data_IF_432757607740
#
_entry.id   IF_432757607740
#
_cell.length_a   1.000
_cell.length_b   1.000
_cell.length_c   1.000
_cell.angle_alpha   90.00
_cell.angle_beta   90.00
_cell.angle_gamma   90.00
#
_symmetry.space_group_name_H-M   'P 1'
#
loop_
_entity.id
_entity.type
_entity.pdbx_description
1 polymer ?
#
# COMPACT_ATOMS: atom_id res chain seq x y z
N UNK A 1 -34.85 25.81 -21.53
CA UNK A 1 -34.29 24.45 -22.73
C UNK A 1 -32.94 24.33 -22.48
N UNK A 2 -32.42 23.07 -22.68
CA UNK A 2 -31.25 22.21 -22.51
C UNK A 2 -30.00 22.85 -21.90
N UNK A 3 -30.03 21.67 -20.53
CA UNK A 3 -29.23 21.36 -19.59
C UNK A 3 -28.34 20.34 -20.64
N UNK A 4 -26.90 20.82 -20.99
CA UNK A 4 -25.82 20.01 -21.42
C UNK A 4 -25.20 19.07 -20.42
N UNK A 5 -25.40 17.56 -20.23
CA UNK A 5 -25.13 16.79 -19.03
C UNK A 5 -23.53 16.14 -20.00
N UNK A 6 -22.70 16.16 -19.01
CA UNK A 6 -21.81 15.17 -19.48
C UNK A 6 -20.97 14.89 -18.09
N UNK A 7 -21.77 13.84 -17.84
CA UNK A 7 -20.79 12.56 -16.65
C UNK A 7 -20.29 11.93 -17.17
N UNK A 8 -18.83 11.91 -17.00
CA UNK A 8 -17.66 11.09 -17.37
C UNK A 8 -17.62 10.04 -16.42
N UNK A 9 -18.28 9.12 -16.72
CA UNK A 9 -17.70 7.81 -15.90
C UNK A 9 -16.78 6.99 -15.65
N UNK A 10 -15.46 7.12 -15.20
CA UNK A 10 -14.20 6.25 -15.36
C UNK A 10 -14.47 5.32 -14.69
N UNK A 11 -15.08 4.08 -15.13
CA UNK A 11 -14.99 2.60 -14.55
C UNK A 11 -13.79 1.79 -14.55
N UNK A 12 -13.29 1.70 -13.49
CA UNK A 12 -12.04 0.67 -13.89
C UNK A 12 -11.97 -0.57 -13.27
N UNK A 13 -12.20 -1.40 -14.39
CA UNK A 13 -12.72 -2.59 -14.02
C UNK A 13 -11.59 -3.63 -13.89
N UNK A 14 -11.38 -4.19 -12.93
CA UNK A 14 -10.52 -5.16 -11.90
C UNK A 14 -10.86 -6.75 -12.76
N UNK A 15 -9.47 -6.99 -13.18
CA UNK A 15 -9.58 -8.18 -14.05
C UNK A 15 -8.92 -9.29 -12.72
N UNK A 16 -9.47 -10.24 -12.36
CA UNK A 16 -8.71 -11.46 -11.93
C UNK A 16 -8.53 -12.42 -12.88
N UNK A 17 -6.99 -12.65 -12.46
CA UNK A 17 -5.68 -13.95 -13.02
C UNK A 17 -6.45 -14.96 -12.41
N UNK A 18 -6.89 -15.83 -13.44
CA UNK A 18 -6.73 -17.11 -13.39
C UNK A 18 -5.40 -17.86 -13.73
N UNK A 19 -4.18 -18.19 -12.92
CA UNK A 19 -3.25 -19.43 -13.90
C UNK A 19 -3.36 -20.46 -13.32
N UNK A 20 -3.51 -21.39 -14.01
CA UNK A 20 -3.68 -22.39 -13.61
C UNK A 20 -2.17 -23.08 -13.70
N UNK A 21 -1.95 -24.21 -12.95
CA UNK A 21 -0.52 -24.55 -12.55
C UNK A 21 -0.37 -25.88 -13.60
N UNK A 22 1.16 -25.89 -14.07
CA UNK A 22 1.30 -26.95 -14.94
C UNK A 22 3.19 -27.55 -14.00
N UNK A 23 2.99 -28.53 -13.61
CA UNK A 23 4.02 -29.38 -13.79
C UNK A 23 4.76 -30.43 -14.28
N UNK A 24 6.06 -29.85 -14.73
CA UNK A 24 7.20 -30.51 -15.46
C UNK A 24 8.01 -31.49 -14.55
N UNK A 25 8.23 -32.60 -15.05
CA UNK A 25 8.77 -34.16 -15.06
C UNK A 25 10.05 -33.93 -14.41
N UNK A 26 10.80 -34.78 -13.62
CA UNK A 26 12.29 -34.98 -13.48
C UNK A 26 12.67 -35.48 -14.69
N UNK A 27 14.16 -35.27 -14.59
CA UNK A 27 14.76 -36.44 -15.60
C UNK A 27 15.92 -36.57 -14.77
N UNK A 28 16.60 -37.38 -14.58
CA UNK A 28 17.63 -38.35 -14.24
C UNK A 28 18.87 -38.58 -15.02
N UNK A 29 19.87 -37.72 -14.87
CA UNK A 29 21.08 -38.83 -15.36
C UNK A 29 21.94 -38.76 -14.13
N UNK A 30 22.78 -39.87 -14.07
CA UNK A 30 23.74 -40.22 -13.18
C UNK A 30 24.91 -40.17 -13.73
N UNK A 31 26.38 -39.82 -13.10
CA UNK A 31 27.58 -39.74 -13.67
C UNK A 31 28.09 -39.89 -12.00
N UNK A 32 29.24 -40.99 -12.07
CA UNK A 32 30.15 -40.73 -10.75
C UNK A 32 30.97 -40.47 -11.25
N UNK A 33 31.86 -40.49 -10.95
CA UNK A 33 33.71 -39.29 -10.11
C UNK A 33 34.10 -39.39 -9.51
N UNK A 34 35.15 -39.61 -9.09
CA UNK A 34 35.64 -39.40 -7.54
C UNK A 34 36.98 -38.76 -7.97
N UNK A 35 37.06 -37.81 -6.66
CA UNK A 35 38.26 -37.22 -6.74
C UNK A 35 38.56 -36.10 -6.12
N UNK A 36 39.47 -35.83 -5.09
CA UNK A 36 40.29 -35.26 -4.32
C UNK A 36 40.00 -34.74 -3.11
N UNK A 37 40.72 -34.26 -2.35
CA UNK A 37 40.56 -34.18 -0.53
C UNK A 37 40.79 -32.14 -0.36
N UNK A 38 40.43 -31.85 0.81
CA UNK A 38 39.67 -30.44 1.02
C UNK A 38 40.37 -29.39 1.02
N UNK A 39 39.32 -28.48 0.73
CA UNK A 39 39.91 -27.26 0.43
C UNK A 39 38.93 -26.52 1.79
N UNK A 40 39.79 -25.87 2.57
CA UNK A 40 39.27 -25.33 3.77
C UNK A 40 37.98 -24.66 3.63
N UNK A 41 37.25 -25.22 4.90
CA UNK A 41 35.34 -24.11 4.70
C UNK A 41 36.43 -23.02 4.95
N UNK A 42 36.67 -22.03 3.87
CA UNK A 42 36.23 -20.47 4.46
C UNK A 42 35.00 -20.14 5.58
N UNK A 43 34.91 -20.02 6.61
CA UNK A 43 33.67 -19.62 7.35
C UNK A 43 32.54 -18.92 6.69
N UNK A 44 32.03 -19.74 6.20
CA UNK A 44 30.47 -19.30 5.69
C UNK A 44 29.92 -19.04 7.10
N UNK A 45 29.72 -18.22 7.79
CA UNK A 45 29.04 -17.28 8.72
C UNK A 45 28.08 -18.59 8.45
N UNK A 46 27.52 -19.49 9.20
CA UNK A 46 26.03 -19.62 9.26
C UNK A 46 25.36 -18.24 9.84
N UNK A 47 25.26 -17.25 9.55
CA UNK A 47 23.95 -16.30 9.68
C UNK A 47 22.31 -17.17 9.54
N UNK A 48 22.84 -18.37 10.37
CA UNK A 48 21.61 -18.90 11.12
C UNK A 48 20.47 -18.81 10.48
N UNK A 49 19.37 -20.03 10.70
CA UNK A 49 17.83 -19.77 10.61
C UNK A 49 17.40 -19.02 11.31
N UNK A 50 17.59 -18.46 12.55
CA UNK A 50 17.22 -17.68 13.49
C UNK A 50 17.08 -16.44 12.46
N UNK A 51 18.02 -15.65 12.14
CA UNK A 51 17.79 -14.50 11.19
C UNK A 51 17.15 -14.00 10.09
N UNK A 52 17.30 -15.74 9.60
CA UNK A 52 16.12 -15.89 8.02
C UNK A 52 14.41 -15.83 8.79
N UNK A 53 14.33 -16.38 9.96
CA UNK A 53 13.06 -16.52 10.61
C UNK A 53 13.05 -14.96 11.02
N UNK A 54 13.98 -14.15 11.35
CA UNK A 54 13.33 -12.72 12.28
C UNK A 54 13.01 -11.97 10.80
N UNK A 55 13.96 -12.24 9.33
CA UNK A 55 13.91 -11.73 8.51
C UNK A 55 12.06 -11.32 7.97
N UNK A 56 12.20 -12.97 7.80
CA UNK A 56 10.58 -13.31 7.43
C UNK A 56 9.18 -12.82 8.48
N UNK A 57 9.43 -12.55 9.72
CA UNK A 57 8.48 -11.75 10.59
C UNK A 57 8.30 -10.75 10.63
N UNK A 58 9.42 -9.84 10.27
CA UNK A 58 9.19 -8.66 9.94
C UNK A 58 8.95 -8.02 8.61
N UNK A 59 8.66 -9.01 7.44
CA UNK A 59 8.17 -8.76 6.37
C UNK A 59 6.84 -9.22 6.45
N UNK A 60 6.62 -9.77 7.12
CA UNK A 60 5.04 -10.20 7.72
C UNK A 60 4.42 -8.91 8.55
N UNK A 61 4.60 -8.60 9.26
CA UNK A 61 4.59 -7.29 9.60
C UNK A 61 3.95 -6.08 9.02
N UNK A 62 4.94 -6.21 7.87
CA UNK A 62 5.04 -5.09 7.09
C UNK A 62 3.12 -5.37 5.79
N UNK A 63 3.40 -6.94 5.80
CA UNK A 63 2.42 -6.96 5.25
C UNK A 63 1.21 -7.31 5.17
N UNK A 64 1.25 -7.60 7.09
CA UNK A 64 0.20 -7.17 7.86
C UNK A 64 -0.51 -5.71 7.50
N UNK A 65 0.61 -4.62 7.85
CA UNK A 65 0.40 -3.15 7.69
C UNK A 65 -0.50 -3.12 6.47
N UNK A 66 0.00 -3.62 5.48
CA UNK A 66 -0.61 -2.84 3.74
C UNK A 66 -1.93 -3.83 3.78
N UNK A 67 -2.39 -4.88 4.46
CA UNK A 67 -3.43 -5.50 4.35
C UNK A 67 -4.72 -4.65 4.96
N UNK A 68 -4.35 -3.93 6.19
CA UNK A 68 -5.27 -3.54 6.89
C UNK A 68 -5.39 -1.99 6.15
N UNK A 69 -4.03 -1.51 5.74
CA UNK A 69 -4.11 -0.66 5.10
C UNK A 69 -4.78 -0.05 3.90
N UNK A 70 -5.04 -1.15 3.36
CA UNK A 70 -6.04 -1.05 2.01
C UNK A 70 -7.24 -1.62 2.39
N UNK A 71 -7.44 -1.78 3.50
CA UNK A 71 -9.05 -2.58 4.04
C UNK A 71 -9.86 -1.84 4.32
N UNK A 72 -9.11 -0.39 5.47
CA UNK A 72 -9.51 0.87 5.97
C UNK A 72 -9.11 1.69 4.86
N UNK A 73 -8.89 1.70 3.78
CA UNK A 73 -8.81 3.06 2.72
C UNK A 73 -9.92 2.75 1.75
N UNK A 74 -10.28 1.58 1.39
CA UNK A 74 -11.74 0.56 0.35
C UNK A 74 -12.65 2.07 0.71
N UNK A 75 -13.07 2.41 -0.05
CA UNK A 75 -14.65 3.19 -0.24
C UNK A 75 -13.79 4.53 -0.11
N UNK A 76 -12.67 5.49 0.68
CA UNK A 76 -12.98 6.96 0.44
C UNK A 76 -13.38 7.66 -0.35
N UNK A 77 -13.15 7.14 -1.93
CA UNK A 77 -14.08 7.83 -3.12
C UNK A 77 -15.31 8.00 -2.95
N UNK A 78 -16.51 6.59 -2.43
CA UNK A 78 -17.59 6.53 -2.03
C UNK A 78 -18.03 7.48 -0.90
N UNK A 79 -16.85 7.28 -0.05
CA UNK A 79 -17.14 8.63 1.42
C UNK A 79 -17.43 10.00 0.76
N UNK A 80 -16.14 10.56 0.14
CA UNK A 80 -16.54 11.55 -0.58
C UNK A 80 -17.39 12.09 -1.43
N UNK A 81 -17.76 11.06 -2.45
CA UNK A 81 -19.32 11.26 -2.92
C UNK A 81 -20.59 11.48 -2.12
N UNK A 82 -20.31 10.81 -0.73
CA UNK A 82 -21.43 10.57 -0.44
C UNK A 82 -21.63 11.98 0.61
N UNK A 83 -20.32 12.67 1.04
CA UNK A 83 -20.21 13.70 1.66
C UNK A 83 -20.65 14.86 0.39
N UNK A 84 -20.10 15.08 -0.79
CA UNK A 84 -20.52 16.13 -1.46
C UNK A 84 -22.16 15.31 -1.80
N UNK A 85 -22.98 14.76 -1.48
CA UNK A 85 -24.29 14.78 -1.58
C UNK A 85 -24.34 15.27 -0.57
N UNK A 86 -23.99 15.87 0.57
CA UNK A 86 -24.41 15.91 2.00
C UNK A 86 -25.29 14.93 2.84
N UNK A 87 -24.79 14.02 2.57
CA UNK A 87 -25.17 12.21 3.40
C UNK A 87 -24.06 12.63 4.63
N UNK A 88 -24.39 12.63 5.43
CA UNK A 88 -23.78 12.81 6.88
C UNK A 88 -22.79 11.53 6.59
N UNK A 89 -22.80 10.08 6.59
CA UNK A 89 -22.22 8.65 6.56
C UNK A 89 -20.74 9.06 5.67
N UNK A 90 -21.40 9.98 4.99
CA UNK A 90 -20.20 10.61 4.04
C UNK A 90 -18.69 10.82 4.76
N UNK A 91 -18.97 12.15 5.34
CA UNK A 91 -18.07 13.06 6.58
C UNK A 91 -18.06 11.95 7.69
N UNK A 92 -18.88 10.89 8.35
CA UNK A 92 -18.21 9.89 9.21
C UNK A 92 -17.27 8.99 8.95
N UNK A 93 -17.72 8.51 7.57
CA UNK A 93 -16.35 7.43 7.00
C UNK A 93 -15.24 7.99 6.38
N UNK A 94 -15.52 9.32 6.24
CA UNK A 94 -14.09 10.45 5.70
C UNK A 94 -13.29 10.15 7.20
N UNK A 95 -14.09 10.54 7.85
CA UNK A 95 -13.44 10.48 9.65
C UNK A 95 -12.85 9.27 10.17
N UNK A 96 -13.14 8.33 10.07
CA UNK A 96 -13.01 7.06 10.23
C UNK A 96 -11.63 6.78 9.75
N UNK A 97 -11.78 6.86 7.86
CA UNK A 97 -10.48 6.78 7.23
C UNK A 97 -9.60 7.73 7.88
N UNK A 98 -9.68 8.71 8.14
CA UNK A 98 -8.69 9.52 8.37
C UNK A 98 -7.72 9.29 9.63
N UNK A 99 -8.72 8.83 10.93
CA UNK A 99 -7.99 8.02 11.94
C UNK A 99 -7.42 6.75 11.47
N UNK A 100 -7.64 5.94 10.79
CA UNK A 100 -7.11 4.81 10.49
C UNK A 100 -6.15 4.80 9.91
N UNK A 101 -5.96 5.60 9.01
CA UNK A 101 -4.68 6.31 8.14
C UNK A 101 -3.35 6.70 9.14
N UNK A 102 -4.16 7.98 10.06
CA UNK A 102 -3.17 7.95 10.94
C UNK A 102 -2.47 7.09 12.27
N UNK A 103 -3.03 5.80 12.05
CA UNK A 103 -3.46 5.07 13.23
C UNK A 103 -1.95 3.84 12.49
N UNK A 104 -2.24 3.74 11.20
CA UNK A 104 -1.22 2.82 10.29
C UNK A 104 -0.15 3.50 9.93
N UNK A 105 -0.08 4.85 10.12
CA UNK A 105 1.11 5.70 9.54
C UNK A 105 2.00 5.58 11.59
N UNK A 106 1.68 5.51 12.44
CA UNK A 106 2.20 5.32 13.40
C UNK A 106 2.51 4.10 13.33
N UNK A 107 1.86 2.91 13.04
CA UNK A 107 2.72 1.56 13.03
C UNK A 107 3.84 1.60 12.21
N UNK A 108 3.63 1.83 11.22
CA UNK A 108 4.80 2.07 10.15
C UNK A 108 6.00 2.88 10.76
N UNK A 109 5.70 3.55 11.85
CA UNK A 109 7.12 4.44 12.32
C UNK A 109 7.42 3.52 13.62
N UNK A 110 6.95 2.25 13.44
CA UNK A 110 7.23 1.63 14.98
C UNK A 110 8.01 0.44 14.85
N UNK A 111 7.88 -0.01 13.35
CA UNK A 111 8.28 -1.53 12.42
C UNK A 111 10.12 -1.40 12.70
N UNK A 112 10.29 -2.70 13.18
CA UNK A 112 11.51 -3.01 13.06
C UNK A 112 11.56 -3.96 12.39
N UNK A 113 13.04 -3.28 11.35
CA UNK A 113 12.80 -3.52 9.86
C UNK A 113 14.68 -4.67 9.73
N UNK A 114 15.33 -3.89 10.81
CA UNK A 114 16.50 -4.29 11.10
C UNK A 114 17.26 -5.55 10.31
N UNK A 115 16.40 -6.88 10.22
CA UNK A 115 16.71 -8.29 9.89
C UNK A 115 16.45 -7.80 8.10
N UNK A 116 15.57 -7.21 7.58
CA UNK A 116 15.92 -7.17 6.13
C UNK A 116 16.71 -6.34 5.74
N UNK A 117 17.23 -6.71 4.31
CA UNK A 117 17.99 -6.30 3.28
C UNK A 117 17.37 -5.50 2.73
N UNK A 118 18.02 -4.06 3.10
CA UNK A 118 17.00 -2.65 2.59
C UNK A 118 16.06 -2.34 3.81
N UNK A 119 15.76 -2.76 4.73
CA UNK A 119 14.74 -2.02 5.94
C UNK A 119 14.13 -0.92 5.79
N UNK A 120 15.45 -0.41 6.26
CA UNK A 120 15.56 1.27 6.39
C UNK A 120 14.76 1.92 5.28
N UNK A 121 15.49 1.50 4.13
CA UNK A 121 14.56 2.08 2.82
C UNK A 121 13.15 2.69 2.66
N UNK A 122 13.12 0.77 2.91
CA UNK A 122 11.57 0.40 2.52
C UNK A 122 10.71 0.85 3.59
N UNK A 123 10.79 1.24 5.09
CA UNK A 123 9.97 1.71 6.04
C UNK A 123 10.10 3.21 5.73
N UNK A 124 11.17 3.85 5.56
CA UNK A 124 11.27 5.16 4.86
C UNK A 124 10.06 5.43 3.83
N UNK A 125 10.10 4.68 2.80
CA UNK A 125 9.37 5.04 1.43
C UNK A 125 7.51 4.19 2.21
N UNK A 126 7.61 3.52 3.10
CA UNK A 126 6.28 3.18 4.06
C UNK A 126 5.98 4.18 4.63
N UNK A 127 6.28 4.86 5.35
CA UNK A 127 5.91 6.54 5.64
C UNK A 127 5.92 7.04 4.98
N UNK A 128 6.62 7.65 4.24
CA UNK A 128 6.46 8.93 3.03
C UNK A 128 5.07 8.12 2.27
N UNK A 129 4.91 7.24 1.83
CA UNK A 129 3.63 7.25 1.09
C UNK A 129 1.84 7.43 2.25
N UNK A 130 2.21 6.78 3.41
CA UNK A 130 1.69 6.94 4.43
C UNK A 130 0.91 7.94 5.11
N UNK A 131 1.98 9.16 5.15
CA UNK A 131 2.03 10.21 5.41
C UNK A 131 1.41 11.10 4.26
N UNK A 132 1.84 11.03 3.16
CA UNK A 132 1.62 12.01 2.09
C UNK A 132 -0.15 11.55 2.08
N UNK A 133 -0.59 10.05 1.93
CA UNK A 133 -2.18 9.66 2.16
C UNK A 133 -2.63 10.25 3.18
N UNK A 134 -2.28 10.56 4.64
CA UNK A 134 -2.91 10.98 5.44
C UNK A 134 -3.06 12.22 5.73
N UNK A 135 -2.34 13.12 4.82
CA UNK A 135 -2.21 14.63 4.29
C UNK A 135 -3.79 14.74 3.50
N UNK A 136 -3.29 14.18 2.82
CA UNK A 136 -4.51 13.86 1.76
C UNK A 136 -6.08 13.60 2.28
N UNK A 137 -6.04 12.71 3.38
CA UNK A 137 -7.37 12.30 4.29
C UNK A 137 -7.71 13.48 5.54
N UNK A 138 -6.91 14.22 5.54
CA UNK A 138 -7.01 15.19 6.32
C UNK A 138 -7.65 16.77 5.62
N UNK A 139 -6.78 16.84 4.33
CA UNK A 139 -7.39 17.80 3.41
C UNK A 139 -8.84 17.63 3.07
N UNK A 140 -9.30 16.40 2.91
CA UNK A 140 -10.65 15.61 2.72
C UNK A 140 -11.08 16.27 3.72
N UNK A 141 -11.34 15.38 4.68
CA UNK A 141 -12.13 15.63 5.71
C UNK A 141 -12.01 17.16 6.26
N UNK A 142 -11.07 18.15 6.05
CA UNK A 142 -11.63 20.10 6.11
C UNK A 142 -12.62 19.71 5.33
N UNK A 143 -12.27 19.62 4.06
CA UNK A 143 -13.65 20.14 2.91
C UNK A 143 -14.55 19.64 3.21
N UNK A 144 -15.23 18.05 3.62
CA UNK A 144 -16.19 17.75 3.65
C UNK A 144 -17.08 18.33 5.16
N UNK A 145 -16.31 18.57 6.25
CA UNK A 145 -16.91 19.08 7.40
C UNK A 145 -17.48 20.65 7.01
N UNK A 146 -16.47 21.51 6.19
CA UNK A 146 -17.16 23.09 5.77
C UNK A 146 -17.73 22.77 4.91
N UNK A 147 -18.27 21.76 4.04
CA UNK A 147 -19.28 21.48 2.74
C UNK A 147 -20.31 21.15 3.63
N UNK A 148 -20.19 20.14 4.64
CA UNK A 148 -21.50 20.22 5.26
C UNK A 148 -22.37 21.46 6.04
N UNK A 149 -21.57 22.38 6.77
CA UNK A 149 -21.26 23.37 7.47
C UNK A 149 -22.33 24.87 6.08
N UNK A 150 -21.98 24.50 5.74
CA UNK A 150 -22.51 25.49 4.46
C UNK A 150 -23.94 24.47 3.90
N UNK A 151 -24.50 24.24 4.20
CA UNK A 151 -25.33 22.92 3.39
C UNK A 151 -25.24 22.68 2.47
N UNK A 152 -23.71 22.05 1.78
CA UNK A 152 -23.45 21.60 0.97
C UNK A 152 -23.63 22.42 -0.55
N UNK A 153 -23.27 23.95 0.36
CA UNK A 153 -23.25 24.90 -1.14
C UNK A 153 -22.21 25.06 -1.77
N UNK A 154 -22.09 25.36 -3.01
CA UNK A 154 -20.80 25.46 -3.83
C UNK A 154 -20.16 24.79 -4.66
N UNK A 155 -19.38 25.06 -5.46
CA UNK A 155 -18.47 23.80 -6.40
C UNK A 155 -17.29 23.34 -5.50
N UNK A 156 -17.82 21.81 -5.51
CA UNK A 156 -16.66 20.91 -5.08
C UNK A 156 -15.36 20.74 -5.03
N UNK A 157 -15.10 20.49 -6.85
CA UNK A 157 -14.00 21.05 -7.47
C UNK A 157 -13.18 22.01 -7.44
N UNK A 158 -13.35 23.27 -7.05
CA UNK A 158 -12.56 24.47 -7.15
C UNK A 158 -12.78 24.49 -5.75
N UNK A 159 -13.15 23.82 -4.30
CA UNK A 159 -12.70 24.19 -2.85
C UNK A 159 -11.27 24.12 -3.00
N UNK A 160 -10.85 25.00 -1.80
CA UNK A 160 -9.14 24.84 -1.78
C UNK A 160 -9.20 23.11 -1.24
N UNK A 161 -9.37 22.98 -0.34
CA UNK A 161 -8.67 21.61 0.36
C UNK A 161 -9.50 20.34 -0.10
N UNK A 162 -10.33 20.43 -1.07
CA UNK A 162 -11.03 19.27 -1.88
C UNK A 162 -9.41 18.99 -3.19
N UNK A 163 -9.05 20.32 -3.71
CA UNK A 163 -7.63 20.35 -4.41
C UNK A 163 -6.62 19.85 -4.03
N UNK A 164 -6.37 20.26 -2.29
CA UNK A 164 -5.16 20.02 -1.49
C UNK A 164 -5.22 18.28 -1.54
N UNK A 165 -6.71 17.81 -1.11
CA UNK A 165 -6.62 16.43 -0.73
C UNK A 165 -6.12 15.72 -2.09
N UNK A 166 -6.41 15.91 -3.51
CA UNK A 166 -6.55 15.55 -4.85
C UNK A 166 -4.74 15.56 -5.08
N UNK A 167 -4.12 17.10 -4.99
CA UNK A 167 -2.79 17.13 -4.74
C UNK A 167 -1.94 16.11 -3.93
N UNK A 168 -2.11 16.12 -2.92
CA UNK A 168 -1.24 15.54 -1.61
C UNK A 168 -1.67 13.83 -1.85
N UNK A 169 -2.68 13.26 -2.63
CA UNK A 169 -2.89 12.16 -3.41
C UNK A 169 -2.52 11.76 -4.38
N UNK A 170 -2.11 12.74 -5.48
CA UNK A 170 -1.14 12.50 -6.24
C UNK A 170 0.35 11.75 -5.97
N UNK A 171 0.85 13.33 -5.18
CA UNK A 171 1.84 12.77 -4.06
C UNK A 171 2.31 11.43 -3.51
N UNK A 172 0.83 10.84 -2.91
CA UNK A 172 0.85 9.85 -1.93
C UNK A 172 1.21 8.41 -3.51
N UNK A 173 0.07 8.84 -4.39
CA UNK A 173 0.46 7.50 -5.23
C UNK A 173 1.87 7.72 -6.13
N UNK A 174 3.13 8.60 -6.62
CA UNK A 174 4.64 8.37 -6.28
C UNK A 174 4.90 8.27 -5.27
N UNK A 175 4.58 8.07 -3.99
CA UNK A 175 5.62 7.39 -2.99
C UNK A 175 5.26 5.83 -3.00
N UNK A 176 3.74 5.66 -3.03
CA UNK A 176 3.26 4.30 -3.37
C UNK A 176 4.31 3.62 -4.43
N UNK A 177 4.65 4.11 -5.25
CA UNK A 177 5.17 3.69 -6.33
C UNK A 177 6.54 3.26 -5.94
N UNK A 178 7.25 3.83 -5.37
CA UNK A 178 8.47 3.96 -4.83
C UNK A 178 8.11 2.77 -3.66
N UNK A 179 7.68 3.11 -3.21
CA UNK A 179 7.43 2.00 -1.80
C UNK A 179 7.17 0.18 -2.48
N UNK A 180 6.35 0.31 -3.46
CA UNK A 180 6.11 -1.00 -3.91
C UNK A 180 6.98 -1.36 -4.77
N UNK A 181 8.17 -0.53 -5.55
CA UNK A 181 9.45 -0.72 -5.94
C UNK A 181 10.14 -1.35 -4.95
N UNK A 182 10.18 -0.83 -4.36
CA UNK A 182 11.04 -1.07 -3.23
C UNK A 182 10.82 -2.83 -2.62
N UNK A 183 9.75 -2.77 -2.14
CA UNK A 183 8.97 -4.30 -1.69
C UNK A 183 8.89 -5.65 -2.39
N UNK A 184 8.82 -5.07 -3.87
CA UNK A 184 8.56 -6.58 -4.57
C UNK A 184 9.74 -7.32 -4.60
N UNK A 185 10.84 -7.00 -4.18
CA UNK A 185 11.60 -7.96 -4.05
C UNK A 185 11.96 -8.65 -2.68
N UNK A 186 11.76 -8.39 -1.87
CA UNK A 186 11.12 -8.75 -0.38
C UNK A 186 9.71 -10.07 -0.49
N UNK A 187 9.46 -9.29 -1.34
CA UNK A 187 7.77 -9.74 -0.97
C UNK A 187 7.93 -11.32 -2.15
N UNK A 188 8.62 -11.42 -3.22
CA UNK A 188 9.19 -12.93 -3.93
C UNK A 188 9.88 -13.39 -3.08
N UNK A 189 10.97 -12.78 -2.13
CA UNK A 189 11.93 -13.43 -1.02
C UNK A 189 10.99 -14.73 -0.27
N UNK A 190 10.13 -13.92 0.21
CA UNK A 190 9.23 -14.55 1.99
C UNK A 190 8.17 -15.02 0.79
N UNK A 191 7.60 -14.77 -0.43
CA UNK A 191 6.53 -15.72 -1.05
C UNK A 191 5.03 -14.77 -0.62
N UNK A 192 5.12 -13.37 -0.08
CA UNK A 192 4.20 -12.50 0.16
C UNK A 192 3.88 -11.85 -0.70
N UNK A 193 2.43 -10.46 -0.91
CA UNK A 193 1.58 -9.93 -1.89
C UNK A 193 2.98 -8.89 -2.44
N UNK A 194 2.97 -8.72 -3.85
CA UNK A 194 3.30 -7.50 -4.48
C UNK A 194 2.72 -6.95 -4.41
N UNK A 195 2.57 -5.94 -3.90
CA UNK A 195 1.35 -5.21 -3.66
C UNK A 195 1.42 -3.81 -5.16
N UNK A 196 0.54 -3.68 -5.32
CA UNK A 196 0.32 -2.11 -6.84
C UNK A 196 0.07 -0.85 -5.76
N UNK A 197 0.55 0.44 -6.32
CA UNK A 197 0.24 1.76 -5.76
C UNK A 197 -0.62 1.80 -5.27
N UNK A 198 -2.31 1.55 -5.94
CA UNK A 198 -3.29 1.49 -5.64
C UNK A 198 -3.84 0.72 -4.49
N UNK A 199 -3.18 -0.06 -4.32
CA UNK A 199 -3.33 -1.28 -2.85
C UNK A 199 -2.74 -0.65 -1.87
N UNK A 200 -2.01 -0.07 -1.65
CA UNK A 200 -1.13 1.06 -0.47
C UNK A 200 -2.13 1.79 0.08
#
# INVERSE_FOLDING_TARGET
>A
MLISLAVALLAFAVTWWIVTANPSRPIQHAGAGQGVAPTSPKTRTERTPKTAASARRQAEAIEELLSNSRSARAGLSDALAAAGRCDPKGLEAVRDITVSRRDQLALAKALDVSALKGGSRIKDALVDALNLSHDADIAFLAWAGRHAEENCAGPVGSDRDYRRGLERSEAAQKAKTRFAAAWRPIAQTYGLTAWKPGQI
#
